data_IF_406840562161
#
_entry.id   IF_406840562161
#
_cell.length_a   1.000
_cell.length_b   1.000
_cell.length_c   1.000
_cell.angle_alpha   90.00
_cell.angle_beta   90.00
_cell.angle_gamma   90.00
#
_symmetry.space_group_name_H-M   'P 1'
#
loop_
_entity.id
_entity.type
_entity.pdbx_description
1 polymer ?
#
# COMPACT_ATOMS: atom_id res chain seq x y z
N UNK A 1 -11.88 5.45 30.66
CA UNK A 1 -11.59 5.41 29.79
C UNK A 1 -10.65 4.03 29.89
N UNK A 2 -11.26 3.21 29.12
CA UNK A 2 -10.23 1.85 29.21
C UNK A 2 -9.62 1.69 28.83
N UNK A 3 -7.91 2.07 28.89
CA UNK A 3 -6.73 2.19 28.31
C UNK A 3 -6.43 1.12 27.41
N UNK A 4 -6.41 -0.17 27.44
CA UNK A 4 -5.85 -1.29 26.86
C UNK A 4 -6.64 -1.20 25.60
N UNK A 5 -7.71 -1.45 24.97
CA UNK A 5 -8.03 -0.97 23.91
C UNK A 5 -7.67 -0.12 22.63
N UNK A 6 -7.85 1.00 24.05
CA UNK A 6 -7.40 2.16 23.12
C UNK A 6 -5.86 2.18 22.77
N UNK A 7 -4.92 1.55 23.52
CA UNK A 7 -3.47 1.71 23.43
C UNK A 7 -3.32 0.54 22.15
N UNK A 8 -4.17 -0.33 22.09
CA UNK A 8 -3.65 -1.44 20.75
C UNK A 8 -4.61 -1.39 19.56
N UNK A 9 -5.37 -0.46 19.55
CA UNK A 9 -6.00 0.07 18.55
C UNK A 9 -5.26 0.88 17.83
N UNK A 10 -4.70 1.90 18.79
CA UNK A 10 -3.30 2.59 17.71
C UNK A 10 -2.37 2.34 17.77
N UNK A 11 -1.48 1.13 18.65
CA UNK A 11 -0.43 0.60 17.50
C UNK A 11 -1.12 -0.14 16.44
N UNK A 12 -2.14 -0.78 16.49
CA UNK A 12 -2.54 -1.66 14.35
C UNK A 12 -2.68 -0.52 13.95
N UNK A 13 -3.03 1.08 14.24
CA UNK A 13 -3.62 2.02 13.18
C UNK A 13 -1.71 2.72 12.93
N UNK A 14 -0.56 2.49 13.64
CA UNK A 14 0.62 2.97 13.96
C UNK A 14 0.91 1.98 12.27
N UNK A 15 1.05 0.35 12.86
CA UNK A 15 1.57 -0.42 12.06
C UNK A 15 0.89 -0.14 10.34
N UNK A 16 -0.35 0.22 10.67
CA UNK A 16 -1.06 -0.26 9.22
C UNK A 16 -0.09 1.27 8.31
N UNK A 17 0.02 2.38 8.49
CA UNK A 17 0.21 3.53 8.23
C UNK A 17 1.87 3.71 7.74
N UNK A 18 2.51 3.39 8.99
CA UNK A 18 3.88 3.25 8.98
C UNK A 18 4.67 2.30 7.70
N UNK A 19 4.09 0.70 8.06
CA UNK A 19 4.43 -0.05 7.08
C UNK A 19 4.29 0.17 5.75
N UNK A 20 2.55 0.14 5.00
CA UNK A 20 2.53 0.84 3.89
C UNK A 20 2.99 2.07 3.70
N UNK A 21 3.41 2.78 3.92
CA UNK A 21 3.75 4.10 3.27
C UNK A 21 5.07 3.78 3.06
N UNK A 22 6.07 3.23 3.89
CA UNK A 22 7.42 2.78 3.39
C UNK A 22 7.29 1.85 2.50
N UNK A 23 6.14 0.97 2.28
CA UNK A 23 6.45 -0.07 0.77
C UNK A 23 6.09 0.88 -0.28
N UNK A 24 5.47 1.70 -0.42
CA UNK A 24 5.11 2.79 -1.61
C UNK A 24 6.21 3.91 -1.64
N UNK A 25 7.06 4.28 -0.74
CA UNK A 25 8.19 5.05 -0.60
C UNK A 25 9.34 4.18 -1.02
N UNK A 26 9.39 3.10 -0.76
CA UNK A 26 10.64 2.14 -1.59
C UNK A 26 10.02 1.60 -2.59
N UNK A 27 8.96 1.27 -3.24
CA UNK A 27 8.28 0.48 -4.59
C UNK A 27 8.60 1.76 -5.38
N UNK A 28 8.10 2.87 -5.02
CA UNK A 28 8.16 4.07 -6.14
C UNK A 28 9.53 4.79 -6.36
N UNK A 29 10.87 4.70 -5.76
CA UNK A 29 12.04 5.01 -5.33
C UNK A 29 12.76 3.63 -6.50
N UNK A 30 12.27 2.24 -6.59
CA UNK A 30 12.58 1.14 -7.06
C UNK A 30 12.52 1.45 -8.96
N UNK A 31 11.01 2.04 -9.02
CA UNK A 31 10.57 1.89 -10.07
C UNK A 31 11.22 3.16 -10.63
N UNK A 32 11.26 4.35 -10.03
CA UNK A 32 11.73 5.70 -10.73
C UNK A 32 12.99 5.41 -10.47
N UNK A 33 14.20 4.71 -10.02
CA UNK A 33 15.55 3.92 -10.74
C UNK A 33 15.84 3.77 -12.10
N UNK A 34 14.51 2.61 -11.81
CA UNK A 34 14.25 2.16 -13.35
C UNK A 34 14.06 3.10 -14.56
N UNK A 35 13.28 4.24 -13.92
CA UNK A 35 12.84 5.45 -15.67
C UNK A 35 14.21 5.86 -15.20
N UNK A 36 14.85 6.61 -14.64
CA UNK A 36 16.26 7.70 -14.72
C UNK A 36 17.52 6.55 -15.43
N UNK A 37 17.36 5.30 -15.35
CA UNK A 37 18.25 4.33 -15.97
C UNK A 37 17.66 4.00 -17.53
N UNK A 38 16.44 3.79 -17.61
CA UNK A 38 16.25 3.62 -18.92
C UNK A 38 15.94 4.85 -19.85
N UNK A 39 15.26 6.27 -19.45
CA UNK A 39 15.88 7.06 -19.87
C UNK A 39 17.24 7.72 -20.80
N UNK A 40 18.19 7.68 -20.08
CA UNK A 40 19.32 6.83 -20.61
C UNK A 40 19.38 6.48 -22.08
N UNK A 41 18.93 5.38 -22.56
CA UNK A 41 18.73 4.69 -23.65
C UNK A 41 17.50 5.03 -24.66
N UNK A 42 16.66 5.66 -23.58
CA UNK A 42 15.38 4.96 -24.84
C UNK A 42 14.59 6.92 -23.85
N UNK A 43 14.53 7.99 -24.35
CA UNK A 43 14.27 8.95 -23.52
C UNK A 43 12.32 9.27 -23.58
N UNK A 44 11.85 7.74 -25.01
CA UNK A 44 10.63 9.03 -25.41
C UNK A 44 9.78 8.25 -24.58
N UNK A 45 10.32 7.04 -23.73
CA UNK A 45 8.95 6.01 -22.98
C UNK A 45 8.68 7.02 -21.37
N UNK A 46 9.07 8.12 -21.12
CA UNK A 46 8.91 8.82 -19.92
C UNK A 46 7.80 8.63 -19.18
N UNK A 47 6.70 8.87 -20.41
CA UNK A 47 5.38 9.38 -19.94
C UNK A 47 5.08 7.67 -19.63
N UNK A 48 5.07 6.88 -19.97
CA UNK A 48 4.66 5.27 -19.80
C UNK A 48 5.71 4.81 -18.49
N UNK A 49 6.87 5.21 -18.40
CA UNK A 49 7.52 4.93 -17.17
C UNK A 49 7.13 5.36 -15.86
N UNK A 50 7.22 7.33 -16.03
CA UNK A 50 6.30 7.72 -14.82
C UNK A 50 5.22 7.18 -14.25
N UNK A 51 3.95 6.54 -15.19
CA UNK A 51 2.87 5.82 -14.51
C UNK A 51 3.30 4.49 -14.36
N UNK A 52 4.20 3.81 -14.95
CA UNK A 52 4.72 2.26 -13.94
C UNK A 52 5.51 3.21 -12.60
N UNK A 53 6.00 3.84 -12.53
CA UNK A 53 6.79 4.80 -11.13
C UNK A 53 5.69 4.88 -10.10
N UNK A 54 4.95 5.25 -10.74
CA UNK A 54 3.66 5.75 -9.69
C UNK A 54 2.96 4.55 -8.86
N UNK A 55 2.52 3.40 -10.11
CA UNK A 55 1.81 2.58 -8.85
C UNK A 55 1.78 1.94 -7.85
N UNK A 56 3.08 1.56 -7.08
CA UNK A 56 3.70 1.43 -5.52
C UNK A 56 3.05 2.20 -4.59
N UNK A 57 2.66 3.57 -4.76
CA UNK A 57 1.98 4.67 -4.42
C UNK A 57 0.83 4.15 -3.58
N UNK A 58 -0.38 2.93 -4.18
CA UNK A 58 -1.32 2.62 -3.71
C UNK A 58 -1.65 2.53 -2.69
N UNK A 59 -0.70 1.36 -2.01
CA UNK A 59 -0.27 0.83 -0.90
C UNK A 59 -0.52 1.56 0.22
N UNK A 60 0.55 2.41 0.08
CA UNK A 60 0.41 4.19 1.52
C UNK A 60 -0.59 4.78 1.45
N UNK A 61 -1.96 4.79 0.48
CA UNK A 61 -2.67 5.46 0.51
C UNK A 61 -4.08 4.97 1.05
N UNK A 62 -3.80 3.12 0.39
CA UNK A 62 -4.47 2.50 1.37
C UNK A 62 -4.82 2.40 2.88
N UNK A 63 -3.23 2.42 3.45
CA UNK A 63 -3.10 2.42 5.27
C UNK A 63 -3.36 3.69 5.32
N UNK A 64 -3.45 5.25 4.67
CA UNK A 64 -3.86 6.13 5.19
C UNK A 64 -5.02 6.26 5.23
N UNK A 65 -6.02 5.72 4.34
CA UNK A 65 -7.85 5.51 4.07
C UNK A 65 -7.56 4.78 5.15
N UNK A 66 -7.25 3.81 5.56
CA UNK A 66 -7.49 2.58 6.68
C UNK A 66 -7.39 3.26 7.94
N UNK A 67 -6.00 3.88 8.13
CA UNK A 67 -5.96 5.01 9.43
C UNK A 67 -7.17 6.13 10.00
N UNK A 68 -7.81 6.17 8.78
CA UNK A 68 -8.92 7.66 9.20
C UNK A 68 -10.07 7.05 9.11
N UNK A 69 -10.33 6.10 8.53
CA UNK A 69 -11.81 5.02 8.81
C UNK A 69 -11.74 4.59 10.23
N UNK A 70 -10.46 4.38 10.62
CA UNK A 70 -10.56 3.12 12.13
C UNK A 70 -10.41 4.31 13.20
N UNK A 71 -9.88 5.88 12.90
CA UNK A 71 -9.91 6.63 13.84
C UNK A 71 -11.05 6.96 14.12
N UNK A 72 -12.16 7.72 12.82
CA UNK A 72 -13.58 8.03 12.60
C UNK A 72 -14.31 7.10 13.89
N UNK A 73 -14.27 5.92 13.61
CA UNK A 73 -14.53 4.71 14.46
C UNK A 73 -14.24 4.77 15.63
N UNK A 74 -13.41 4.73 16.39
CA UNK A 74 -12.76 4.68 17.35
C UNK A 74 -12.96 6.17 17.87
N UNK A 75 -13.38 7.06 17.93
CA UNK A 75 -13.65 8.62 17.74
C UNK A 75 -15.39 8.30 18.38
N UNK A 76 -16.46 7.60 17.56
CA UNK A 76 -17.52 7.86 17.64
C UNK A 76 -18.07 6.62 18.89
N UNK A 77 -16.60 5.19 19.22
CA UNK A 77 -17.08 4.65 20.38
C UNK A 77 -16.84 4.63 21.41
N UNK A 78 -15.88 6.26 21.43
CA UNK A 78 -15.26 6.97 22.96
C UNK A 78 -14.65 5.85 24.05
N UNK A 79 -15.17 6.03 24.91
CA UNK A 79 -15.51 5.03 26.39
C UNK A 79 -16.02 3.97 26.03
N UNK A 80 -16.81 3.32 25.19
CA UNK A 80 -17.71 2.70 24.60
C UNK A 80 -16.64 1.20 24.37
N UNK A 81 -15.34 1.73 23.67
CA UNK A 81 -14.79 0.86 23.01
C UNK A 81 -14.30 -0.83 23.91
N UNK A 82 -14.66 -1.68 23.37
CA UNK A 82 -14.75 -2.94 23.75
C UNK A 82 -13.45 -3.40 22.83
N UNK A 83 -12.56 -4.08 24.30
CA UNK A 83 -11.31 -5.21 24.30
C UNK A 83 -11.52 -5.60 22.65
N UNK A 84 -12.43 -6.60 22.54
CA UNK A 84 -12.63 -7.19 21.30
C UNK A 84 -12.54 -6.28 19.73
N UNK A 85 -13.14 -5.37 20.68
CA UNK A 85 -12.78 -3.93 19.36
C UNK A 85 -11.54 -3.71 19.21
N UNK A 86 -10.74 -3.60 20.12
CA UNK A 86 -9.49 -2.61 20.11
C UNK A 86 -8.53 -3.86 19.12
N UNK A 87 -8.64 -5.10 19.91
CA UNK A 87 -8.13 -6.60 19.10
C UNK A 87 -8.33 -6.41 17.22
N UNK A 88 -9.06 -6.27 17.21
CA UNK A 88 -9.83 -5.97 15.58
C UNK A 88 -8.74 -5.05 15.37
N UNK A 89 -8.77 -4.05 15.62
CA UNK A 89 -8.47 -2.68 14.65
C UNK A 89 -6.66 -3.60 14.57
N UNK A 90 -6.63 -3.49 16.16
CA UNK A 90 -4.56 -4.07 16.39
C UNK A 90 -4.45 -5.15 15.13
N UNK A 91 -5.41 -5.69 15.22
CA UNK A 91 -4.96 -7.88 14.14
C UNK A 91 -5.09 -7.28 12.76
N UNK A 92 -6.01 -6.10 12.26
CA UNK A 92 -6.38 -5.63 10.59
C UNK A 92 -5.60 -4.62 10.42
N UNK A 93 -4.68 -3.72 11.47
CA UNK A 93 -3.39 -2.56 11.09
C UNK A 93 -2.71 -3.27 10.95
N UNK A 94 -2.07 -4.67 11.43
CA UNK A 94 -0.65 -5.71 11.38
C UNK A 94 -1.17 -6.23 9.86
N UNK A 95 -1.97 -6.27 9.64
CA UNK A 95 -2.03 -7.17 8.01
C UNK A 95 -2.48 -6.11 6.94
N UNK A 96 -3.05 -4.90 7.24
CA UNK A 96 -2.82 -3.92 6.33
C UNK A 96 -1.45 -3.53 5.89
N UNK A 97 -0.90 -3.55 7.42
CA UNK A 97 0.92 -2.68 7.43
C UNK A 97 1.94 -3.53 6.58
N UNK A 98 2.32 -5.13 6.64
CA UNK A 98 2.35 -5.72 6.17
C UNK A 98 2.29 -6.52 4.41
N UNK A 99 0.73 -6.44 4.57
CA UNK A 99 0.44 -6.72 2.90
C UNK A 99 0.67 -5.66 2.41
N UNK A 100 0.34 -4.41 2.91
CA UNK A 100 1.03 -3.32 2.01
C UNK A 100 2.81 -2.86 1.80
N UNK A 101 3.51 -3.55 2.73
CA UNK A 101 4.76 -3.26 2.95
C UNK A 101 5.25 -4.15 1.50
N UNK A 102 4.86 -5.75 1.23
CA UNK A 102 5.26 -6.69 0.78
C UNK A 102 4.93 -6.42 -1.02
N UNK A 103 3.49 -5.51 -1.05
CA UNK A 103 2.87 -5.71 -2.19
C UNK A 103 3.13 -4.78 -3.21
N UNK A 104 3.35 -3.30 -1.81
CA UNK A 104 4.39 -2.07 -3.17
C UNK A 104 5.66 -2.88 -3.52
N UNK A 105 6.20 -3.08 -3.25
CA UNK A 105 7.75 -3.56 -3.20
C UNK A 105 7.68 -5.16 -4.46
N UNK A 106 6.76 -5.99 -4.08
CA UNK A 106 6.19 -6.63 -5.35
C UNK A 106 6.08 -5.95 -6.72
N UNK A 107 4.70 -5.06 -6.75
CA UNK A 107 4.19 -4.15 -7.81
C UNK A 107 5.36 -3.48 -8.43
N UNK A 108 6.33 -2.52 -7.80
CA UNK A 108 7.52 -2.26 -8.00
C UNK A 108 8.16 -2.72 -8.75
N UNK A 109 9.02 -4.24 -8.37
CA UNK A 109 9.40 -5.03 -9.28
C UNK A 109 9.06 -5.50 -10.41
N UNK A 110 7.75 -5.54 -10.86
CA UNK A 110 6.81 -5.75 -12.21
C UNK A 110 6.93 -4.54 -13.11
N UNK A 111 7.04 -3.43 -12.12
CA UNK A 111 7.08 -2.27 -13.14
C UNK A 111 8.17 -1.84 -13.47
N UNK A 112 9.36 -1.91 -12.52
CA UNK A 112 10.55 -1.51 -13.09
C UNK A 112 10.97 -2.68 -14.15
N UNK A 113 10.74 -4.27 -14.12
CA UNK A 113 11.30 -4.52 -15.62
C UNK A 113 10.65 -4.34 -16.59
N UNK A 114 8.97 -4.31 -17.01
CA UNK A 114 8.39 -3.62 -17.86
C UNK A 114 8.99 -2.23 -18.18
N UNK A 115 9.53 -1.30 -17.48
CA UNK A 115 10.45 0.09 -17.57
C UNK A 115 11.61 -0.25 -18.65
N UNK A 116 12.49 -1.64 -17.89
CA UNK A 116 13.89 -1.90 -18.49
C UNK A 116 13.64 -2.47 -20.08
N UNK A 117 12.52 -3.13 -20.09
CA UNK A 117 11.89 -4.00 -21.33
C UNK A 117 11.16 -2.76 -22.42
N UNK A 118 10.54 -2.01 -22.19
CA UNK A 118 10.39 -1.00 -23.18
C UNK A 118 11.79 0.00 -23.77
N UNK A 119 12.35 0.23 -22.52
CA UNK A 119 14.05 0.81 -23.04
C UNK A 119 13.98 -0.01 -24.11
N UNK A 120 14.48 -1.28 -24.25
CA UNK A 120 15.12 -2.15 -24.99
C UNK A 120 14.33 -2.27 -26.61
N UNK A 121 13.37 -1.47 -26.39
CA UNK A 121 12.12 -1.58 -28.30
C UNK A 121 10.87 -2.07 -27.62
N UNK A 122 10.62 -2.83 -26.25
CA UNK A 122 9.53 -3.72 -26.72
C UNK A 122 8.31 -3.21 -26.37
N UNK A 123 7.38 -3.73 -26.67
CA UNK A 123 5.86 -2.83 -26.50
C UNK A 123 5.32 -3.09 -25.17
N UNK A 124 5.61 -3.23 -24.07
CA UNK A 124 4.88 -4.12 -23.35
C UNK A 124 4.30 -3.20 -21.74
N UNK A 125 4.10 -2.57 -21.85
CA UNK A 125 3.25 -1.15 -21.23
C UNK A 125 2.51 -1.64 -20.75
N UNK A 126 1.33 -1.99 -21.50
CA UNK A 126 -0.25 -3.09 -21.21
C UNK A 126 -0.05 -4.19 -20.43
N UNK A 127 0.75 -4.89 -20.50
CA UNK A 127 1.28 -6.14 -19.96
C UNK A 127 2.04 -5.77 -19.11
N UNK A 128 2.85 -4.83 -18.90
CA UNK A 128 3.46 -4.96 -17.28
C UNK A 128 2.05 -4.38 -16.72
N UNK A 129 1.50 -3.19 -16.94
CA UNK A 129 0.06 -2.53 -16.09
C UNK A 129 -0.37 -3.96 -15.72
N UNK A 130 -1.23 -5.26 -16.57
CA UNK A 130 -1.99 -6.20 -16.46
C UNK A 130 -1.38 -6.80 -15.19
N UNK A 131 0.15 -7.40 -15.29
CA UNK A 131 0.71 -8.05 -14.11
C UNK A 131 0.99 -7.46 -12.85
N UNK A 132 0.84 -5.96 -13.27
CA UNK A 132 1.08 -5.06 -11.95
C UNK A 132 -0.22 -5.40 -10.73
N UNK A 133 -1.53 -5.59 -11.26
CA UNK A 133 -2.63 -5.60 -10.66
C UNK A 133 -2.58 -6.88 -9.62
N UNK A 134 -1.58 -7.53 -10.22
CA UNK A 134 -1.58 -9.11 -9.14
C UNK A 134 -1.28 -8.50 -7.73
N UNK A 135 -0.19 -8.13 -7.10
CA UNK A 135 0.30 -7.15 -6.12
C UNK A 135 -0.90 -6.30 -5.65
N UNK A 136 -1.29 -5.14 -6.64
CA UNK A 136 -2.40 -4.64 -6.23
C UNK A 136 -3.50 -5.37 -5.22
N UNK A 137 -4.05 -6.31 -5.85
CA UNK A 137 -5.68 -6.92 -5.82
C UNK A 137 -5.24 -7.44 -3.67
N UNK A 138 -3.73 -7.66 -3.58
CA UNK A 138 -3.69 -8.02 -1.92
C UNK A 138 -4.02 -6.98 -1.22
N UNK A 139 -3.23 -5.87 -1.19
CA UNK A 139 -3.40 -4.48 -0.95
C UNK A 139 -4.83 -4.46 -0.99
N UNK A 140 -5.66 -4.38 -1.69
CA UNK A 140 -6.89 -3.91 -1.79
C UNK A 140 -7.81 -4.68 -0.35
N UNK A 141 -7.57 -6.24 -1.00
CA UNK A 141 -8.43 -7.07 0.38
C UNK A 141 -7.81 -6.87 1.70
N UNK A 142 -6.77 -6.67 2.24
CA UNK A 142 -5.63 -6.08 3.08
C UNK A 142 -6.76 -4.61 3.94
N UNK A 143 -6.94 -3.72 2.68
CA UNK A 143 -7.67 -2.28 3.26
C UNK A 143 -9.03 -2.76 3.07
N UNK A 144 -10.04 -3.68 2.71
CA UNK A 144 -11.30 -4.11 2.96
C UNK A 144 -11.78 -4.48 4.15
N UNK A 145 -9.96 -5.28 4.79
CA UNK A 145 -10.30 -6.22 5.85
C UNK A 145 -10.42 -4.98 7.19
N UNK A 146 -10.26 -3.61 7.02
CA UNK A 146 -9.67 -2.71 7.99
C UNK A 146 -11.27 -2.08 8.37
N UNK A 147 -11.69 -2.22 7.25
CA UNK A 147 -13.80 -1.61 8.18
C UNK A 147 -14.32 -2.63 7.77
N UNK A 148 -14.33 -4.25 7.31
CA UNK A 148 -15.07 -5.01 7.73
C UNK A 148 -14.96 -5.47 9.01
N UNK A 149 -13.75 -5.86 9.99
CA UNK A 149 -13.33 -6.57 10.58
C UNK A 149 -13.70 -5.75 12.14
N UNK A 150 -14.48 -4.36 12.05
CA UNK A 150 -14.74 -3.72 13.40
C UNK A 150 -16.26 -4.16 13.21
N UNK A 151 -16.43 -5.09 14.60
CA UNK A 151 -17.72 -5.24 15.16
C UNK A 151 -19.01 -4.16 15.36
N UNK A 152 -19.69 -4.20 14.97
CA UNK A 152 -20.85 -3.38 15.40
C UNK A 152 -21.07 -3.51 16.49
#
# INVERSE_FOLDING_TARGET
MNTLPLILAYIGMAVMLGLSGIGSAMGTVMAGNATVGAMKKNPSIFGSAMILSALPSTQGLYGFAAFFLNLGAIGRLGDALTLNQGLAVFAVGLAMGFVGLISAIKQAQIAANGIVEMSNGHNVFGNTLVLAVFPELYAILAFASCFLAMPS
#
